data_IF_466150661468
#
_entry.id   IF_466150661468
#
_cell.length_a   1.000
_cell.length_b   1.000
_cell.length_c   1.000
_cell.angle_alpha   90.00
_cell.angle_beta   90.00
_cell.angle_gamma   90.00
#
_symmetry.space_group_name_H-M   'P 1'
#
loop_
_entity.id
_entity.type
_entity.pdbx_description
1 polymer ?
#
# COMPACT_ATOMS: atom_id res chain seq x y z
N UNK A 1 3.65 19.53 -14.28
CA UNK A 1 3.25 18.28 -14.09
C UNK A 1 3.90 17.18 -14.09
N UNK A 2 4.57 16.50 -12.75
CA UNK A 2 5.79 15.23 -12.76
C UNK A 2 4.79 13.97 -13.38
N UNK A 3 5.96 13.40 -13.33
CA UNK A 3 4.83 11.74 -14.00
C UNK A 3 4.07 11.24 -13.24
N UNK A 4 4.46 11.22 -11.83
CA UNK A 4 3.79 10.69 -10.78
C UNK A 4 2.67 11.16 -10.59
N UNK A 5 2.24 12.77 -10.54
CA UNK A 5 1.12 13.34 -10.14
C UNK A 5 0.26 13.25 -11.42
N UNK A 6 0.61 12.59 -12.49
CA UNK A 6 -0.36 11.93 -13.68
C UNK A 6 -0.80 10.71 -13.52
N UNK A 7 0.15 9.64 -13.12
CA UNK A 7 -0.75 8.46 -12.55
C UNK A 7 -1.38 8.64 -11.35
N UNK A 8 -1.09 9.23 -10.84
CA UNK A 8 -1.97 9.37 -9.48
C UNK A 8 -3.39 9.62 -10.12
N UNK A 9 -3.43 10.41 -10.79
CA UNK A 9 -4.59 11.22 -11.04
C UNK A 9 -5.10 9.86 -11.98
N UNK A 10 -5.37 8.56 -12.34
CA UNK A 10 -5.84 7.51 -12.49
C UNK A 10 -5.45 6.33 -11.43
N UNK A 11 -5.75 6.64 -10.43
CA UNK A 11 -5.47 5.70 -9.38
C UNK A 11 -6.73 6.07 -8.55
N UNK A 12 -7.40 5.08 -7.92
CA UNK A 12 -8.21 5.90 -6.55
C UNK A 12 -7.88 6.69 -5.88
N UNK A 13 -8.85 7.51 -5.54
CA UNK A 13 -8.63 8.59 -4.74
C UNK A 13 -8.14 8.34 -3.19
N UNK A 14 -7.05 9.22 -2.75
CA UNK A 14 -6.67 8.85 -1.51
C UNK A 14 -5.39 8.07 -1.39
N UNK A 15 -4.94 7.40 -2.45
CA UNK A 15 -4.20 6.25 -2.44
C UNK A 15 -2.72 7.52 -2.12
N UNK A 16 -2.63 8.78 -2.92
CA UNK A 16 -1.48 9.41 -2.44
C UNK A 16 -1.30 9.69 -1.25
N UNK A 17 -1.78 9.91 -0.36
CA UNK A 17 -1.71 9.95 0.95
C UNK A 17 -1.31 8.85 1.57
N UNK A 18 -1.25 7.71 1.04
CA UNK A 18 -0.54 6.10 2.31
C UNK A 18 0.42 5.85 1.59
N UNK A 19 0.75 6.13 -0.17
CA UNK A 19 1.39 5.46 -0.54
C UNK A 19 2.49 6.56 -1.56
N UNK A 20 3.71 6.10 -1.82
CA UNK A 20 4.44 6.00 -2.82
C UNK A 20 4.93 5.66 -3.91
N UNK A 21 4.80 6.40 -4.87
CA UNK A 21 4.93 5.50 -6.55
C UNK A 21 6.85 5.44 -6.40
N UNK A 22 7.12 4.24 -6.65
CA UNK A 22 8.58 4.10 -6.48
C UNK A 22 8.89 3.47 -7.86
N UNK A 23 7.97 3.11 -8.87
CA UNK A 23 8.46 2.23 -9.85
C UNK A 23 7.31 2.73 -10.59
N UNK A 24 7.45 2.99 -12.27
CA UNK A 24 6.50 2.64 -12.86
C UNK A 24 6.90 1.92 -14.31
N UNK A 25 6.49 0.95 -14.96
CA UNK A 25 6.46 0.76 -16.29
C UNK A 25 5.17 0.44 -16.99
N UNK A 26 5.52 0.90 -18.28
CA UNK A 26 4.62 0.77 -19.51
C UNK A 26 4.96 -0.25 -20.56
N UNK A 27 4.18 -1.59 -20.80
CA UNK A 27 4.54 -1.78 -22.14
C UNK A 27 2.91 -2.01 -22.55
N UNK A 28 3.22 -2.77 -24.13
CA UNK A 28 2.00 -3.16 -24.80
C UNK A 28 0.67 -3.91 -24.06
N UNK A 29 1.74 -4.71 -23.37
CA UNK A 29 0.27 -5.42 -22.45
C UNK A 29 -0.26 -4.75 -21.09
N UNK A 30 0.29 -4.31 -20.48
CA UNK A 30 0.22 -3.58 -19.34
C UNK A 30 0.78 -2.36 -18.86
N UNK A 31 0.62 -1.62 -17.59
CA UNK A 31 0.93 -1.05 -16.89
C UNK A 31 1.15 -1.68 -15.70
N UNK A 32 2.40 -1.33 -14.93
CA UNK A 32 2.60 -2.01 -13.71
C UNK A 32 2.95 -1.04 -12.64
N UNK A 33 2.72 -0.88 -11.66
CA UNK A 33 2.88 0.63 -10.64
C UNK A 33 2.99 -0.17 -9.09
N UNK A 34 4.49 0.21 -9.03
CA UNK A 34 4.91 0.07 -7.36
C UNK A 34 5.18 0.54 -6.68
N UNK A 35 3.92 0.46 -5.77
CA UNK A 35 3.55 1.14 -4.38
C UNK A 35 4.45 1.17 -2.84
N UNK A 36 5.10 1.80 -2.41
CA UNK A 36 5.40 1.64 -0.70
C UNK A 36 4.53 2.31 -0.27
N UNK A 37 3.99 1.96 1.35
CA UNK A 37 3.26 2.41 2.01
C UNK A 37 4.48 3.65 2.37
N UNK A 38 3.72 4.76 2.71
CA UNK A 38 4.81 5.68 3.37
C UNK A 38 4.81 5.09 4.77
N UNK A 39 5.77 5.78 5.29
CA UNK A 39 6.14 5.17 6.58
C UNK A 39 5.43 6.77 7.61
N UNK A 40 4.46 6.09 8.53
CA UNK A 40 3.53 6.96 9.15
C UNK A 40 3.37 5.89 10.54
N UNK A 41 3.45 6.20 11.46
CA UNK A 41 3.00 5.59 12.86
C UNK A 41 1.68 6.63 13.35
N UNK A 42 0.68 5.66 14.00
CA UNK A 42 -0.60 6.73 14.99
C UNK A 42 0.45 7.01 15.62
N UNK A 43 -0.61 8.55 16.25
CA UNK A 43 0.23 9.52 17.05
C UNK A 43 0.19 8.48 18.43
N UNK A 44 -0.45 7.54 18.91
CA UNK A 44 -0.65 6.69 19.78
C UNK A 44 1.14 6.00 20.22
N UNK A 45 1.41 5.24 18.70
CA UNK A 45 2.70 4.49 18.26
C UNK A 45 3.85 5.35 18.36
N UNK A 46 3.43 6.75 17.50
CA UNK A 46 4.11 7.28 17.30
C UNK A 46 5.30 7.45 18.78
N UNK A 47 4.29 7.52 20.21
CA UNK A 47 4.82 8.21 21.40
C UNK A 47 5.21 7.16 21.74
N UNK A 48 5.54 5.64 21.25
CA UNK A 48 5.70 4.58 22.13
C UNK A 48 7.66 4.30 21.76
N UNK A 49 8.19 4.73 22.18
CA UNK A 49 10.04 4.47 21.78
C UNK A 49 9.96 3.13 21.69
N UNK A 50 9.64 2.17 22.38
CA UNK A 50 9.67 0.84 21.67
C UNK A 50 9.58 -0.01 20.30
N UNK A 51 8.67 1.14 19.16
CA UNK A 51 8.03 0.63 18.35
C UNK A 51 9.47 1.02 17.32
N UNK A 52 9.79 0.43 16.60
CA UNK A 52 10.60 0.76 15.41
C UNK A 52 10.46 0.42 13.77
N UNK A 53 10.71 0.67 12.75
CA UNK A 53 10.38 0.26 11.58
C UNK A 53 11.08 -0.86 11.53
N UNK A 54 10.39 -1.77 10.73
CA UNK A 54 10.88 -3.41 10.14
C UNK A 54 11.14 -3.90 9.18
N UNK A 55 11.01 -2.92 8.49
CA UNK A 55 10.87 -3.25 6.88
C UNK A 55 9.89 -2.75 5.96
N UNK A 56 9.23 -4.10 4.56
CA UNK A 56 8.21 -3.61 4.74
C UNK A 56 7.71 -5.10 4.53
N UNK A 57 6.60 -5.38 3.86
CA UNK A 57 5.76 -6.63 3.71
C UNK A 57 6.37 -7.23 2.05
N UNK A 58 6.23 -8.59 1.61
CA UNK A 58 6.00 -8.81 0.30
C UNK A 58 5.43 -7.57 -0.24
N UNK A 59 5.59 -7.31 -1.34
CA UNK A 59 4.64 -6.70 -2.36
C UNK A 59 3.60 -8.07 -2.72
N UNK A 60 2.43 -7.04 -2.78
CA UNK A 60 1.09 -8.19 -2.99
C UNK A 60 0.65 -7.52 -4.48
N UNK A 61 0.15 -8.00 -5.26
CA UNK A 61 -0.40 -7.59 -6.86
C UNK A 61 -1.63 -7.65 -7.04
N UNK A 62 -2.09 -6.53 -7.40
CA UNK A 62 -3.37 -6.17 -7.20
C UNK A 62 -3.86 -6.18 -8.58
N UNK A 63 -4.95 -6.35 -9.24
CA UNK A 63 -5.22 -5.64 -10.51
C UNK A 63 -6.41 -4.81 -10.69
N UNK A 64 -6.18 -3.35 -11.27
CA UNK A 64 -6.91 -2.01 -10.75
C UNK A 64 -7.87 -2.13 -12.32
N UNK A 65 -8.19 -1.29 -12.25
CA UNK A 65 -9.65 -1.47 -13.36
C UNK A 65 -8.35 -1.13 -14.73
N UNK A 66 -8.40 -1.40 -15.75
CA UNK A 66 -7.65 -0.95 -17.04
C UNK A 66 -7.39 0.42 -17.45
N UNK A 67 -6.73 0.97 -18.12
CA UNK A 67 -6.43 1.89 -18.43
C UNK A 67 -6.01 2.32 -20.01
N UNK A 68 -6.84 2.79 -20.80
CA UNK A 68 -6.69 2.56 -22.12
C UNK A 68 -6.66 1.25 -22.81
N UNK A 69 -7.81 0.25 -22.74
CA UNK A 69 -7.52 -1.06 -23.00
C UNK A 69 -6.62 -2.29 -22.39
N UNK A 70 -5.89 -1.75 -21.41
CA UNK A 70 -4.16 -2.34 -20.88
C UNK A 70 -4.42 -2.90 -19.26
N UNK A 71 -4.48 -3.57 -19.02
CA UNK A 71 -5.01 -3.94 -17.71
C UNK A 71 -3.59 -3.22 -16.76
N UNK A 72 -3.88 -2.95 -15.52
CA UNK A 72 -2.98 -2.44 -14.85
C UNK A 72 -3.02 -2.97 -13.43
N UNK A 73 -1.83 -3.10 -12.98
CA UNK A 73 -1.38 -3.95 -11.98
C UNK A 73 -0.65 -3.13 -10.90
N UNK A 74 -1.18 -3.11 -9.32
CA UNK A 74 -0.47 -2.55 -8.67
C UNK A 74 0.35 -3.39 -7.82
N UNK A 75 1.57 -3.25 -7.45
CA UNK A 75 2.64 -4.08 -6.42
C UNK A 75 2.53 -3.03 -5.64
N UNK A 76 2.01 -3.61 -4.18
CA UNK A 76 1.81 -3.05 -3.11
C UNK A 76 2.72 -3.34 -1.86
N UNK A 77 3.17 -3.09 -1.03
CA UNK A 77 3.71 -3.21 0.02
C UNK A 77 3.65 -2.41 1.33
N UNK A 78 3.61 -2.97 2.29
CA UNK A 78 3.51 -2.06 3.49
C UNK A 78 3.99 -1.98 4.70
N UNK A 79 4.62 -1.15 5.25
CA UNK A 79 5.65 -1.14 6.10
C UNK A 79 5.16 -1.92 7.46
N UNK A 80 6.49 -2.53 7.55
CA UNK A 80 6.19 -3.52 8.81
C UNK A 80 6.90 -2.66 9.94
N UNK A 81 5.93 -3.14 11.38
CA UNK A 81 6.85 -2.30 12.33
C UNK A 81 7.04 -3.08 13.60
N UNK A 82 8.26 -3.11 14.38
CA UNK A 82 8.81 -3.73 15.85
C UNK A 82 8.38 -3.37 16.74
N UNK A 83 7.31 -4.16 17.99
CA UNK A 83 7.51 -3.32 19.28
C UNK A 83 8.36 -4.27 19.73
N UNK A 84 9.79 -3.58 20.30
CA UNK A 84 10.99 -4.56 20.91
C UNK A 84 10.13 -4.84 22.08
N UNK A 85 9.29 -4.12 22.91
CA UNK A 85 8.79 -4.88 24.48
C UNK A 85 8.26 -5.55 24.35
N UNK A 86 7.13 -6.07 23.67
CA UNK A 86 6.30 -6.99 23.41
C UNK A 86 6.98 -8.12 22.12
N UNK A 87 7.81 -7.55 21.55
CA UNK A 87 8.42 -8.38 20.34
C UNK A 87 6.99 -8.74 19.07
N UNK A 88 6.43 -8.03 18.98
CA UNK A 88 5.22 -8.20 18.66
C UNK A 88 5.69 -7.23 16.83
N UNK A 89 5.25 -8.12 15.87
CA UNK A 89 5.35 -7.67 14.26
C UNK A 89 3.66 -6.91 13.80
N UNK A 90 3.77 -6.11 13.03
CA UNK A 90 2.39 -5.38 13.25
C UNK A 90 2.81 -4.51 11.52
N UNK A 91 1.85 -4.42 11.23
CA UNK A 91 1.03 -3.11 10.00
C UNK A 91 -0.33 -2.82 9.72
N UNK A 92 -0.32 -1.70 9.44
CA UNK A 92 -1.83 -0.84 9.90
C UNK A 92 -2.67 -1.39 8.78
N UNK A 93 -4.10 -1.59 8.99
CA UNK A 93 -4.87 -1.65 8.53
C UNK A 93 -4.94 -0.44 7.55
N UNK A 94 -5.38 -0.07 6.27
CA UNK A 94 -5.49 0.94 5.37
C UNK A 94 -6.68 1.30 4.86
N UNK A 95 -7.04 2.31 5.55
CA UNK A 95 -8.34 3.06 4.96
C UNK A 95 -8.27 4.27 3.88
N UNK A 96 -9.31 4.11 2.54
CA UNK A 96 -8.73 5.15 1.63
C UNK A 96 -10.42 6.54 1.95
N UNK A 97 -9.97 7.35 1.92
CA UNK A 97 -11.07 8.58 2.14
C UNK A 97 -12.04 7.83 0.70
N UNK A 98 -12.95 8.56 0.95
CA UNK A 98 -14.26 8.15 -0.17
C UNK A 98 -14.32 6.69 -0.36
N UNK A 99 -13.60 5.52 0.19
CA UNK A 99 -13.81 4.29 -0.62
C UNK A 99 -15.43 3.90 -0.84
N UNK A 100 -16.40 4.46 -0.30
CA UNK A 100 -17.85 4.84 -0.82
C UNK A 100 -17.48 5.33 -2.36
N UNK A 101 -18.22 4.72 -3.45
CA UNK A 101 -18.10 5.28 -4.74
C UNK A 101 -16.85 5.44 -4.98
N UNK A 102 -15.42 4.75 -5.10
CA UNK A 102 -14.62 5.04 -5.51
C UNK A 102 -14.41 2.99 -6.41
N UNK A 103 -13.86 3.01 -7.28
CA UNK A 103 -14.10 1.68 -8.15
C UNK A 103 -12.84 0.67 -7.36
N UNK A 104 -12.63 0.52 -6.61
CA UNK A 104 -11.55 -0.38 -5.89
C UNK A 104 -12.44 -1.67 -6.39
N UNK A 105 -10.82 -2.58 -6.57
CA UNK A 105 -11.30 -3.99 -6.90
C UNK A 105 -11.79 -4.86 -5.37
N UNK A 106 -11.74 -5.63 -5.32
CA UNK A 106 -11.98 -6.79 -4.28
C UNK A 106 -10.78 -7.22 -3.97
N UNK A 107 -9.89 -7.15 -4.70
CA UNK A 107 -8.61 -7.88 -4.21
C UNK A 107 -7.95 -7.02 -3.71
N UNK A 108 -7.79 -5.18 -4.14
CA UNK A 108 -7.50 -4.44 -3.50
C UNK A 108 -8.11 -3.91 -2.01
N UNK A 109 -9.36 -4.15 -2.00
CA UNK A 109 -10.13 -3.62 -0.69
C UNK A 109 -9.54 -4.60 0.20
N UNK A 110 -9.31 -5.93 0.21
CA UNK A 110 -8.86 -7.28 0.86
C UNK A 110 -7.38 -6.73 1.17
N UNK A 111 -6.80 -6.33 0.62
CA UNK A 111 -5.43 -6.35 0.76
C UNK A 111 -5.25 -4.89 2.16
N UNK A 112 -5.76 -3.88 1.72
CA UNK A 112 -5.64 -2.68 2.24
C UNK A 112 -6.39 -3.07 3.61
N UNK A 113 -7.38 -4.25 4.20
CA UNK A 113 -8.06 -4.52 5.15
C UNK A 113 -7.67 -5.72 6.02
N UNK A 114 -6.56 -6.19 5.19
CA UNK A 114 -5.22 -7.19 5.81
C UNK A 114 -4.60 -6.70 7.15
N UNK A 115 -4.92 -7.25 8.35
CA UNK A 115 -4.52 -6.99 9.60
C UNK A 115 -2.84 -7.12 9.36
N UNK A 116 -2.15 -7.79 8.60
CA UNK A 116 -0.66 -7.89 8.46
C UNK A 116 -0.14 -8.86 9.37
N UNK A 117 -1.27 -9.77 10.21
CA UNK A 117 -0.72 -10.25 10.93
C UNK A 117 -0.01 -11.44 10.40
N UNK A 118 -0.17 -11.96 9.65
CA UNK A 118 0.29 -12.82 9.78
C UNK A 118 1.64 -13.42 9.44
N UNK A 119 1.73 -13.29 9.79
CA UNK A 119 2.52 -13.14 9.67
C UNK A 119 3.69 -13.21 10.03
N UNK A 120 3.61 -13.05 10.36
CA UNK A 120 4.32 -13.37 10.33
C UNK A 120 5.20 -13.84 10.65
N UNK A 121 5.05 -13.65 10.51
CA UNK A 121 5.64 -14.16 11.07
C UNK A 121 6.67 -15.12 11.60
N UNK A 122 6.45 -15.08 11.08
CA UNK A 122 6.89 -15.21 11.78
C UNK A 122 7.91 -15.51 11.78
N UNK A 123 8.48 -15.20 11.23
CA UNK A 123 9.38 -15.43 11.07
C UNK A 123 10.88 -15.61 11.65
#
# INVERSE_FOLDING_TARGET
MKTADAIWMCLPEGMDELFEIVRFERTEQAYDIWLDEKKKLSDEDFRNPNIVARGYTEYVTVQDYPMRGRPVYLHIRKNKWWDKKTNEIFSYNLELPNEEGTRLSAEFVAFLKDEGGDDGSVD
#
